data_IF_433603253876
#
_entry.id   IF_433603253876
#
_cell.length_a   1.000
_cell.length_b   1.000
_cell.length_c   1.000
_cell.angle_alpha   90.00
_cell.angle_beta   90.00
_cell.angle_gamma   90.00
#
_symmetry.space_group_name_H-M   'P 1'
#
loop_
_entity.id
_entity.type
_entity.pdbx_description
1 polymer ?
#
# COMPACT_ATOMS: atom_id res chain seq x y z
N UNK A 1 14.98 6.63 7.57
CA UNK A 1 15.44 6.13 6.07
C UNK A 1 16.17 5.21 5.70
N UNK A 2 17.25 4.95 6.10
CA UNK A 2 18.47 4.44 5.75
C UNK A 2 18.27 3.21 6.70
N UNK A 3 18.17 3.75 7.81
CA UNK A 3 18.02 2.08 9.02
C UNK A 3 16.92 1.37 8.47
N UNK A 4 15.75 1.83 7.49
CA UNK A 4 14.25 1.34 8.03
C UNK A 4 14.34 0.56 6.42
N UNK A 5 15.20 0.65 5.36
CA UNK A 5 15.01 0.38 3.69
C UNK A 5 16.25 -0.34 3.53
N UNK A 6 17.42 0.08 4.33
CA UNK A 6 18.47 -0.27 3.76
C UNK A 6 18.84 -1.84 5.00
N UNK A 7 19.28 -1.35 6.16
CA UNK A 7 19.55 -2.25 7.06
C UNK A 7 18.36 -3.24 7.71
N UNK A 8 17.37 -2.92 8.02
CA UNK A 8 16.53 -3.96 8.36
C UNK A 8 16.21 -4.66 7.81
N UNK A 9 16.27 -4.79 6.40
CA UNK A 9 15.75 -5.92 5.52
C UNK A 9 16.75 -7.00 5.63
N UNK A 10 18.29 -6.61 5.79
CA UNK A 10 19.38 -7.77 5.51
C UNK A 10 19.50 -8.45 6.30
N UNK A 11 19.08 -8.84 7.54
CA UNK A 11 18.81 -9.76 8.18
C UNK A 11 18.16 -10.84 7.70
N UNK A 12 16.77 -10.93 7.34
CA UNK A 12 15.45 -11.19 6.58
C UNK A 12 16.39 -12.30 4.98
N UNK A 13 16.74 -11.29 4.30
CA UNK A 13 17.76 -11.75 3.28
C UNK A 13 18.79 -12.99 3.20
N UNK A 14 19.55 -12.54 3.97
CA UNK A 14 20.54 -13.26 4.60
C UNK A 14 19.95 -14.92 5.16
N UNK A 15 19.09 -14.80 5.66
CA UNK A 15 18.49 -15.89 6.35
C UNK A 15 18.19 -16.71 4.82
N UNK A 16 17.42 -15.89 4.36
CA UNK A 16 16.55 -16.63 2.64
C UNK A 16 17.39 -17.25 1.96
N UNK A 17 18.17 -15.94 1.68
CA UNK A 17 19.27 -16.96 0.88
C UNK A 17 20.29 -18.37 1.48
N UNK A 18 20.70 -18.33 2.58
CA UNK A 18 21.48 -19.33 3.66
C UNK A 18 20.24 -20.64 3.38
N UNK A 19 19.04 -20.25 3.53
CA UNK A 19 18.00 -21.53 3.58
C UNK A 19 17.80 -21.87 1.41
N UNK A 20 18.24 -21.59 0.73
CA UNK A 20 18.43 -21.64 -0.47
C UNK A 20 19.41 -22.26 -1.00
N UNK A 21 20.48 -22.34 -0.37
CA UNK A 21 22.12 -22.77 -0.38
C UNK A 21 22.08 -24.03 0.63
N UNK A 22 21.05 -24.14 1.89
CA UNK A 22 21.06 -25.53 2.09
C UNK A 22 20.01 -26.33 2.02
N UNK A 23 18.72 -25.91 1.55
CA UNK A 23 18.11 -26.76 0.83
C UNK A 23 17.21 -26.06 -0.41
N UNK A 24 18.04 -26.46 -1.11
CA UNK A 24 18.01 -26.40 -2.83
C UNK A 24 16.96 -27.19 -3.67
N UNK A 25 16.43 -28.17 -2.75
CA UNK A 25 14.82 -29.15 -2.98
C UNK A 25 13.52 -28.45 -2.61
N UNK A 26 13.37 -27.73 -1.69
CA UNK A 26 12.22 -27.13 -1.20
C UNK A 26 11.12 -26.48 -2.14
N UNK A 27 10.33 -27.30 -2.93
CA UNK A 27 9.55 -26.46 -3.74
C UNK A 27 8.60 -25.82 -3.34
N UNK A 28 8.53 -25.00 -4.60
CA UNK A 28 7.45 -23.76 -4.32
C UNK A 28 6.40 -23.41 -3.10
N UNK A 29 5.56 -24.58 -2.87
CA UNK A 29 4.96 -24.30 -1.48
C UNK A 29 5.55 -24.82 -0.37
N UNK A 30 6.78 -24.85 -0.31
CA UNK A 30 7.53 -25.66 1.28
C UNK A 30 8.40 -24.42 0.92
N UNK A 31 8.88 -23.35 0.31
CA UNK A 31 9.88 -22.42 0.35
C UNK A 31 9.20 -21.46 1.28
N UNK A 32 8.67 -21.56 2.22
CA UNK A 32 7.87 -20.59 3.29
C UNK A 32 8.80 -21.85 4.55
N UNK A 33 9.11 -22.66 4.62
CA UNK A 33 9.90 -23.46 5.81
C UNK A 33 11.26 -23.47 5.92
N UNK A 34 11.51 -23.01 4.85
CA UNK A 34 13.44 -22.95 4.67
C UNK A 34 13.73 -21.70 5.51
N UNK A 35 12.91 -20.47 6.02
CA UNK A 35 13.75 -19.78 6.94
C UNK A 35 13.35 -20.55 8.50
N UNK A 36 12.60 -21.68 8.92
CA UNK A 36 12.07 -22.31 9.93
C UNK A 36 13.43 -23.39 10.04
N UNK A 37 13.60 -23.97 9.29
CA UNK A 37 14.62 -25.03 9.20
C UNK A 37 15.88 -24.52 8.89
N UNK A 38 16.16 -22.85 8.97
CA UNK A 38 17.77 -22.60 9.22
C UNK A 38 17.96 -22.40 11.03
N UNK A 39 16.80 -22.40 11.35
CA UNK A 39 16.87 -21.54 12.47
C UNK A 39 16.36 -22.90 13.49
N UNK A 40 15.84 -24.09 13.20
CA UNK A 40 16.04 -25.04 13.74
C UNK A 40 17.62 -25.58 13.90
N UNK A 41 18.05 -25.62 12.63
CA UNK A 41 19.41 -26.34 13.03
C UNK A 41 20.69 -25.72 13.38
N UNK A 42 20.02 -24.34 13.30
CA UNK A 42 21.25 -23.22 13.47
C UNK A 42 21.32 -22.52 14.84
N UNK A 43 20.49 -23.16 15.61
CA UNK A 43 20.04 -22.31 17.06
C UNK A 43 20.32 -23.26 18.48
N UNK A 44 21.25 -22.78 19.45
CA UNK A 44 21.22 -23.38 20.58
C UNK A 44 20.12 -23.55 21.25
N UNK A 45 20.09 -24.88 22.16
CA UNK A 45 19.33 -24.87 22.87
C UNK A 45 18.94 -23.71 23.85
N UNK A 46 17.66 -23.18 24.63
CA UNK A 46 17.29 -21.62 25.27
C UNK A 46 16.95 -20.72 23.89
N UNK A 47 17.69 -20.44 23.25
CA UNK A 47 17.51 -19.64 22.32
C UNK A 47 16.66 -19.66 21.52
N UNK A 48 16.43 -20.88 20.77
CA UNK A 48 15.39 -21.90 20.00
C UNK A 48 14.15 -20.95 20.60
N UNK A 49 13.90 -21.59 22.18
CA UNK A 49 12.70 -21.17 22.65
C UNK A 49 12.66 -19.72 22.40
N UNK A 50 13.22 -18.29 23.00
CA UNK A 50 13.47 -17.34 22.89
C UNK A 50 13.06 -16.35 21.62
N UNK A 51 13.50 -17.51 20.39
CA UNK A 51 13.04 -17.12 19.08
C UNK A 51 11.56 -17.72 18.85
N UNK A 52 11.36 -18.39 19.38
CA UNK A 52 9.87 -18.94 19.11
C UNK A 52 8.86 -18.03 19.90
N UNK A 53 9.17 -17.47 20.76
CA UNK A 53 8.36 -17.02 22.14
C UNK A 53 8.38 -15.53 20.87
N UNK A 54 9.38 -15.10 20.32
CA UNK A 54 9.56 -13.75 19.69
C UNK A 54 8.93 -13.76 18.29
N UNK A 55 8.74 -14.84 17.75
CA UNK A 55 7.81 -14.69 16.76
C UNK A 55 6.59 -15.35 16.74
N UNK A 56 6.18 -16.01 17.74
CA UNK A 56 5.06 -15.80 18.29
C UNK A 56 4.22 -14.54 18.87
N UNK A 57 4.87 -14.07 19.42
CA UNK A 57 4.43 -12.16 19.80
C UNK A 57 4.60 -11.63 18.43
N UNK A 58 5.14 -11.27 17.76
CA UNK A 58 5.58 -10.65 16.88
C UNK A 58 3.67 -10.88 15.95
N UNK A 59 3.54 -12.36 15.31
CA UNK A 59 2.78 -12.41 14.90
C UNK A 59 1.19 -12.25 15.56
N UNK A 60 1.50 -12.52 17.11
CA UNK A 60 0.04 -12.56 17.57
C UNK A 60 -0.04 -11.01 17.78
N UNK A 61 1.25 -10.34 17.83
CA UNK A 61 0.54 -8.81 17.90
C UNK A 61 0.17 -8.16 16.21
N UNK A 62 0.66 -8.84 15.44
CA UNK A 62 0.17 -8.35 14.23
C UNK A 62 -1.69 -9.07 13.65
N UNK A 63 -1.39 -10.22 14.32
CA UNK A 63 -3.21 -10.90 13.85
C UNK A 63 -3.60 -10.08 14.96
N UNK A 64 -3.69 -9.44 15.85
CA UNK A 64 -4.53 -8.74 16.76
C UNK A 64 -4.39 -7.44 16.23
N UNK A 65 -3.80 -6.90 15.77
CA UNK A 65 -3.86 -5.08 15.17
C UNK A 65 -5.19 -5.44 14.50
N UNK A 66 -4.84 -6.33 13.05
CA UNK A 66 -5.95 -6.69 11.81
C UNK A 66 -6.90 -6.85 12.32
N UNK A 67 -6.81 -7.79 13.38
CA UNK A 67 -8.88 -7.91 14.21
C UNK A 67 -9.18 -7.20 14.66
N UNK A 68 -8.45 -6.32 15.26
CA UNK A 68 -8.87 -5.20 16.07
C UNK A 68 -9.42 -3.99 15.04
N UNK A 69 -8.49 -3.34 13.80
CA UNK A 69 -8.66 -2.39 13.49
C UNK A 69 -9.73 -3.08 12.32
N UNK A 70 -10.37 -4.53 12.21
CA UNK A 70 -11.23 -4.87 11.01
C UNK A 70 -12.26 -4.94 11.80
N UNK A 71 -12.46 -5.39 13.10
CA UNK A 71 -13.61 -5.26 13.74
C UNK A 71 -13.95 -3.72 13.95
N UNK A 72 -13.19 -2.82 14.57
CA UNK A 72 -13.44 -1.32 14.85
C UNK A 72 -14.05 -0.91 13.75
N UNK A 73 -13.34 -0.87 12.55
CA UNK A 73 -14.01 -0.11 11.24
C UNK A 73 -15.57 -0.83 10.49
N UNK A 74 -15.80 -1.72 11.19
CA UNK A 74 -17.31 -3.16 10.60
C UNK A 74 -18.42 -2.72 11.85
N UNK A 75 -17.67 -1.88 13.08
CA UNK A 75 -18.41 -1.20 13.93
C UNK A 75 -18.96 0.08 14.18
N UNK A 76 -17.87 0.41 14.05
CA UNK A 76 -18.02 2.47 13.61
C UNK A 76 -18.59 2.85 11.87
N UNK A 77 -18.52 2.08 10.88
CA UNK A 77 -18.66 2.32 9.72
C UNK A 77 -19.70 1.78 9.44
N UNK A 78 -19.75 0.59 9.76
CA UNK A 78 -21.15 -0.19 9.31
C UNK A 78 -22.30 0.16 10.16
N UNK A 79 -21.98 -0.72 11.07
CA UNK A 79 -22.94 -0.76 12.36
C UNK A 79 -23.70 -0.12 13.18
N UNK A 80 -22.92 1.04 13.68
CA UNK A 80 -23.13 2.21 14.18
C UNK A 80 -24.06 2.96 13.57
N UNK A 81 -23.68 3.69 12.72
CA UNK A 81 -24.54 4.53 11.91
C UNK A 81 -25.55 4.17 11.33
N UNK A 82 -25.42 2.77 10.71
CA UNK A 82 -26.36 2.02 9.95
C UNK A 82 -27.66 1.32 10.47
N UNK A 83 -27.30 0.11 11.20
CA UNK A 83 -28.17 -0.35 12.35
C UNK A 83 -29.07 -0.05 13.38
N UNK A 84 -28.13 0.32 14.48
CA UNK A 84 -28.66 0.79 15.50
C UNK A 84 -27.39 1.96 16.01
N UNK A 85 -28.11 3.49 16.13
CA UNK A 85 -27.77 4.53 16.45
C UNK A 85 -28.33 4.47 17.82
N UNK A 86 -26.99 5.89 18.52
CA UNK A 86 -27.14 6.40 19.83
C UNK A 86 -27.24 5.33 21.20
N UNK A 87 -26.60 4.02 20.82
CA UNK A 87 -26.07 2.91 22.00
C UNK A 87 -25.14 3.54 22.69
N UNK A 88 -24.53 3.14 24.12
CA UNK A 88 -23.80 3.45 24.89
C UNK A 88 -22.28 2.66 24.59
N UNK A 89 -21.29 3.34 24.73
CA UNK A 89 -19.89 2.79 24.44
C UNK A 89 -19.65 1.23 24.48
N UNK A 90 -20.15 1.04 25.93
CA UNK A 90 -20.43 -0.60 26.28
C UNK A 90 -21.08 -1.43 25.31
N UNK A 91 -21.74 -0.86 24.47
CA UNK A 91 -22.87 -1.89 23.94
C UNK A 91 -21.96 -2.06 22.32
N UNK A 92 -21.34 -0.30 21.86
CA UNK A 92 -20.69 -0.76 20.59
C UNK A 92 -19.20 -1.78 21.30
N UNK A 93 -18.48 -1.48 22.04
CA UNK A 93 -17.74 -2.69 22.42
C UNK A 93 -17.98 -4.40 22.45
N UNK A 94 -19.31 -4.79 22.91
CA UNK A 94 -19.80 -5.93 23.18
C UNK A 94 -19.45 -5.89 21.53
N UNK A 95 -20.39 -5.45 20.75
CA UNK A 95 -20.27 -6.10 19.24
C UNK A 95 -19.00 -6.08 18.95
N UNK A 96 -18.01 -4.73 18.74
CA UNK A 96 -16.59 -5.24 18.37
C UNK A 96 -16.24 -6.53 18.40
N UNK A 97 -15.82 -7.14 20.39
CA UNK A 97 -15.77 -8.27 20.57
C UNK A 97 -16.17 -9.41 19.47
N UNK A 98 -17.69 -9.52 19.36
CA UNK A 98 -18.39 -10.47 18.97
C UNK A 98 -18.07 -10.58 16.81
N UNK A 99 -17.89 -9.01 16.53
CA UNK A 99 -17.10 -9.30 14.78
C UNK A 99 -15.72 -9.83 14.87
N UNK A 100 -15.23 -9.29 15.83
CA UNK A 100 -13.53 -9.78 16.18
C UNK A 100 -13.11 -11.33 15.91
N UNK A 101 -14.36 -11.72 16.75
CA UNK A 101 -14.18 -13.54 16.94
C UNK A 101 -14.94 -14.08 15.84
N UNK A 102 -16.11 -13.23 15.34
CA UNK A 102 -16.54 -13.66 14.14
C UNK A 102 -15.32 -13.98 12.69
N UNK A 103 -14.85 -12.39 12.61
CA UNK A 103 -13.46 -12.57 11.59
C UNK A 103 -12.54 -12.94 11.89
N UNK A 104 -11.94 -13.72 13.17
CA UNK A 104 -10.98 -14.35 13.54
C UNK A 104 -11.76 -16.01 13.17
N UNK A 105 -12.45 -15.85 13.07
CA UNK A 105 -13.48 -17.58 12.92
C UNK A 105 -13.35 -17.97 11.29
N UNK A 106 -13.43 -16.59 10.91
CA UNK A 106 -13.71 -16.62 8.89
C UNK A 106 -12.38 -16.65 8.36
N UNK A 107 -11.57 -15.90 9.25
CA UNK A 107 -10.20 -15.56 8.47
C UNK A 107 -9.70 -17.27 9.03
N UNK A 108 -9.46 -17.86 9.69
CA UNK A 108 -9.33 -19.36 10.23
C UNK A 108 -9.63 -20.34 8.92
N UNK A 109 -11.09 -20.12 8.98
CA UNK A 109 -11.69 -21.01 7.85
C UNK A 109 -10.87 -21.17 6.11
N UNK A 110 -11.11 -19.80 5.91
CA UNK A 110 -10.27 -18.75 4.84
C UNK A 110 -8.67 -19.38 4.82
N UNK A 111 -7.75 -19.53 5.87
CA UNK A 111 -6.53 -19.86 6.15
C UNK A 111 -6.26 -21.93 5.78
N UNK A 112 -6.68 -22.07 6.48
CA UNK A 112 -6.84 -23.71 6.36
C UNK A 112 -7.47 -24.14 4.99
N UNK A 113 -8.57 -23.60 4.51
CA UNK A 113 -9.37 -24.10 3.26
C UNK A 113 -9.51 -23.45 2.33
N UNK A 114 -9.12 -22.10 2.61
CA UNK A 114 -9.59 -21.43 1.03
C UNK A 114 -7.95 -21.12 0.41
N UNK A 115 -7.30 -21.50 1.20
CA UNK A 115 -5.89 -20.68 0.53
C UNK A 115 -4.42 -21.77 0.24
N UNK A 116 -3.97 -22.29 -1.06
CA UNK A 116 -3.22 -23.35 -1.01
C UNK A 116 -1.53 -22.71 -1.19
N UNK A 117 -1.05 -20.91 -1.00
CA UNK A 117 -0.07 -20.84 -0.57
C UNK A 117 -0.06 -19.39 -0.15
N UNK A 118 0.79 -18.97 0.37
CA UNK A 118 0.80 -17.39 0.88
C UNK A 118 1.37 -16.64 -0.20
N UNK A 119 1.73 -16.77 -1.13
CA UNK A 119 2.50 -16.05 -2.32
C UNK A 119 1.04 -16.32 -3.34
N UNK A 120 0.24 -16.67 -3.77
CA UNK A 120 -0.97 -16.42 -4.20
C UNK A 120 -1.57 -15.50 -4.04
N UNK A 121 -2.05 -15.89 -2.36
CA UNK A 121 -3.06 -14.37 -1.64
C UNK A 121 -2.46 -13.07 -1.28
N UNK A 122 -1.09 -13.12 -1.69
CA UNK A 122 -0.56 -11.98 -1.53
C UNK A 122 -0.74 -11.32 -3.51
N UNK A 123 -0.39 -12.08 -4.34
CA UNK A 123 -0.38 -11.78 -5.24
C UNK A 123 -2.33 -11.32 -5.67
N UNK A 124 -3.65 -12.20 -4.94
CA UNK A 124 -4.19 -11.88 -5.03
C UNK A 124 -4.37 -10.82 -4.66
N UNK A 125 -4.22 -10.09 -3.50
CA UNK A 125 -4.09 -9.24 -2.85
C UNK A 125 -3.78 -7.95 -3.18
N UNK A 126 -2.63 -7.84 -4.52
CA UNK A 126 -2.24 -6.90 -4.86
C UNK A 126 -2.93 -6.43 -5.96
N UNK A 127 -3.07 -7.84 -6.87
CA UNK A 127 -3.90 -7.08 -8.02
C UNK A 127 -5.32 -6.85 -7.85
N UNK A 128 -6.30 -7.50 -6.91
CA UNK A 128 -7.52 -7.31 -6.72
C UNK A 128 -7.55 -5.62 -6.38
N UNK A 129 -6.69 -5.28 -5.44
CA UNK A 129 -6.84 -3.73 -5.18
C UNK A 129 -5.71 -2.84 -5.84
N UNK A 130 -5.46 -3.63 -7.27
CA UNK A 130 -4.51 -2.45 -8.00
C UNK A 130 -5.23 -1.77 -9.00
N UNK A 131 -6.52 -1.30 -9.29
CA UNK A 131 -7.45 -0.35 -9.65
C UNK A 131 -7.53 0.50 -8.74
N UNK A 132 -7.47 0.37 -7.12
CA UNK A 132 -7.90 1.11 -6.60
C UNK A 132 -7.06 2.13 -6.03
N UNK A 133 -5.64 1.90 -6.05
CA UNK A 133 -4.55 2.56 -5.72
C UNK A 133 -4.12 3.74 -6.28
N UNK A 134 -4.54 3.88 -7.62
CA UNK A 134 -4.46 5.24 -8.20
C UNK A 134 -5.86 6.39 -8.38
N UNK A 135 -7.02 5.70 -7.97
CA UNK A 135 -7.93 6.60 -7.53
C UNK A 135 -7.86 7.36 -6.16
N UNK A 136 -7.25 6.28 -5.68
CA UNK A 136 -7.03 7.21 -4.17
C UNK A 136 -6.03 8.34 -4.20
N UNK A 137 -5.03 8.22 -5.12
CA UNK A 137 -3.85 9.29 -5.31
C UNK A 137 -4.37 10.18 -5.83
N UNK A 138 -5.06 9.82 -7.12
CA UNK A 138 -5.63 11.36 -8.10
C UNK A 138 -6.90 12.24 -7.54
N UNK A 139 -7.71 11.79 -6.44
CA UNK A 139 -8.91 12.35 -5.64
C UNK A 139 -8.55 13.53 -4.90
N UNK A 140 -6.91 13.66 -4.52
CA UNK A 140 -6.40 14.38 -3.90
C UNK A 140 -6.12 15.72 -5.14
N UNK A 141 -5.72 15.35 -6.27
CA UNK A 141 -5.33 16.08 -6.86
C UNK A 141 -6.44 16.35 -8.38
N UNK A 142 -7.56 15.44 -8.48
CA UNK A 142 -8.92 15.49 -9.63
C UNK A 142 -9.85 16.33 -9.17
N UNK A 143 -10.70 17.06 -9.31
CA UNK A 143 -11.52 17.51 -8.29
C UNK A 143 -13.44 17.08 -9.09
N UNK A 144 -12.88 16.41 -10.04
CA UNK A 144 -14.34 15.15 -10.28
C UNK A 144 -14.16 13.95 -9.69
N UNK A 145 -13.41 13.75 -9.00
CA UNK A 145 -13.63 12.06 -8.62
C UNK A 145 -14.60 12.25 -7.61
N UNK A 146 -15.77 11.25 -7.39
CA UNK A 146 -16.67 11.26 -6.30
C UNK A 146 -16.66 10.20 -5.60
N UNK A 147 -17.49 10.27 -4.42
CA UNK A 147 -17.48 8.79 -3.73
C UNK A 147 -17.87 7.71 -4.18
N UNK A 148 -18.71 8.09 -6.11
CA UNK A 148 -18.94 6.98 -6.55
C UNK A 148 -18.22 6.24 -7.57
N UNK A 149 -17.36 7.03 -7.79
CA UNK A 149 -15.91 6.73 -8.48
C UNK A 149 -15.32 5.51 -7.68
N UNK A 150 -15.06 6.01 -6.33
CA UNK A 150 -14.19 5.17 -5.46
C UNK A 150 -15.10 4.37 -4.91
N UNK A 151 -15.92 3.97 -5.10
CA UNK A 151 -17.14 2.61 -4.65
C UNK A 151 -17.28 1.87 -6.11
N UNK A 152 -17.01 2.80 -7.35
CA UNK A 152 -16.75 1.30 -8.61
C UNK A 152 -15.55 1.14 -8.56
N UNK A 153 -14.34 1.97 -8.15
CA UNK A 153 -12.93 1.13 -7.81
C UNK A 153 -12.77 -0.19 -7.49
N UNK A 154 -13.14 0.18 -5.63
CA UNK A 154 -13.72 -1.24 -5.03
C UNK A 154 -14.53 -2.23 -5.82
N UNK A 155 -15.47 -2.01 -6.71
CA UNK A 155 -15.88 -3.20 -7.68
C UNK A 155 -15.17 -3.66 -8.88
N UNK A 156 -14.45 -2.93 -9.51
CA UNK A 156 -14.05 -2.38 -10.83
C UNK A 156 -12.58 -3.61 -10.59
N UNK A 157 -11.96 -3.31 -9.42
CA UNK A 157 -10.55 -3.52 -9.59
C UNK A 157 -10.73 -5.05 -9.30
N UNK A 158 -11.37 -6.32 -8.33
CA UNK A 158 -11.80 -7.10 -8.31
C UNK A 158 -12.39 -8.08 -9.77
N UNK A 159 -13.10 -7.03 -10.16
CA UNK A 159 -13.60 -7.87 -11.54
C UNK A 159 -12.25 -7.67 -12.63
N UNK A 160 -11.88 -6.89 -12.64
CA UNK A 160 -10.71 -6.74 -13.20
C UNK A 160 -9.28 -7.93 -13.51
N UNK A 161 -9.37 -7.90 -11.81
CA UNK A 161 -8.21 -9.40 -11.72
C UNK A 161 -8.90 -10.73 -12.13
N UNK A 162 -10.16 -10.85 -12.22
CA UNK A 162 -10.85 -11.97 -12.65
C UNK A 162 -10.39 -11.98 -14.23
N UNK A 163 -11.21 -10.75 -14.66
CA UNK A 163 -10.78 -11.31 -16.22
C UNK A 163 -9.38 -11.51 -16.54
N UNK A 164 -8.56 -10.40 -16.46
CA UNK A 164 -7.22 -10.26 -16.69
C UNK A 164 -6.49 -11.77 -16.05
N UNK A 165 -6.47 -12.05 -14.57
CA UNK A 165 -5.57 -13.31 -13.92
C UNK A 165 -6.37 -15.04 -14.05
N UNK A 166 -7.70 -14.59 -13.87
CA UNK A 166 -8.47 -15.70 -13.90
C UNK A 166 -8.82 -16.36 -15.47
N UNK A 167 -9.29 -15.36 -16.25
CA UNK A 167 -10.03 -15.38 -17.22
C UNK A 167 -9.10 -15.61 -18.45
N UNK A 168 -8.18 -14.39 -18.71
CA UNK A 168 -7.71 -14.13 -19.69
C UNK A 168 -6.07 -15.15 -19.35
N UNK A 169 -5.86 -15.24 -17.93
CA UNK A 169 -4.57 -15.79 -17.54
C UNK A 169 -3.58 -15.12 -18.04
N UNK A 170 -3.39 -13.81 -17.90
CA UNK A 170 -2.35 -12.87 -17.85
C UNK A 170 -1.32 -13.87 -16.86
N UNK A 171 -0.38 -13.67 -17.09
CA UNK A 171 0.80 -14.20 -15.37
C UNK A 171 1.02 -12.87 -15.21
N UNK A 172 1.11 -13.22 -13.39
CA UNK A 172 2.26 -12.04 -12.78
C UNK A 172 3.44 -12.02 -13.02
N UNK A 173 3.76 -10.71 -13.33
CA UNK A 173 3.33 -9.28 -12.98
C UNK A 173 2.44 -8.63 -14.01
N UNK A 174 2.29 -9.17 -14.92
CA UNK A 174 1.61 -8.61 -16.62
C UNK A 174 -0.04 -8.11 -16.11
N UNK A 175 -0.15 -9.32 -15.24
CA UNK A 175 -1.71 -9.02 -14.97
C UNK A 175 -2.25 -7.69 -13.82
N UNK A 176 -1.16 -7.13 -13.35
CA UNK A 176 -1.58 -6.22 -12.23
C UNK A 176 -1.37 -4.57 -12.82
N UNK A 177 -0.41 -5.22 -14.34
CA UNK A 177 -0.50 -3.66 -15.17
C UNK A 177 -1.46 -3.43 -16.09
N UNK A 178 -1.99 -4.75 -16.18
CA UNK A 178 -3.06 -4.79 -17.22
C UNK A 178 -4.70 -3.92 -16.21
N UNK A 179 -4.90 -4.97 -15.30
CA UNK A 179 -5.71 -4.37 -14.21
C UNK A 179 -5.85 -3.03 -13.70
N UNK A 180 -4.49 -2.11 -12.84
CA UNK A 180 -4.27 -1.07 -12.83
C UNK A 180 -4.42 -0.31 -14.10
N UNK A 181 -3.96 0.02 -15.27
CA UNK A 181 -3.82 0.69 -16.46
C UNK A 181 -5.59 0.88 -16.84
N UNK A 182 -6.17 -0.40 -16.75
CA UNK A 182 -7.53 -0.15 -17.70
C UNK A 182 -8.79 0.24 -16.71
N UNK A 183 -8.41 -0.27 -15.25
CA UNK A 183 -8.85 0.78 -14.40
C UNK A 183 -9.22 1.86 -13.91
N UNK A 184 -7.87 2.62 -14.29
CA UNK A 184 -7.43 3.89 -14.15
C UNK A 184 -8.21 4.65 -15.51
N UNK A 185 -8.13 4.36 -16.62
CA UNK A 185 -8.81 4.49 -17.67
C UNK A 185 -10.36 4.58 -17.13
N UNK A 186 -10.69 3.46 -16.88
CA UNK A 186 -12.06 3.15 -16.92
C UNK A 186 -12.86 4.05 -16.03
N UNK A 187 -12.18 4.56 -14.61
CA UNK A 187 -12.38 5.14 -13.50
C UNK A 187 -12.27 6.69 -14.06
N UNK A 188 -11.22 7.19 -14.91
CA UNK A 188 -11.28 8.55 -14.99
C UNK A 188 -12.38 9.02 -15.84
N UNK A 189 -12.95 7.73 -16.49
CA UNK A 189 -14.44 8.03 -17.63
C UNK A 189 -15.35 7.99 -17.00
N UNK A 190 -15.66 7.18 -15.69
CA UNK A 190 -16.57 7.22 -14.72
C UNK A 190 -16.77 8.55 -14.29
N UNK A 191 -15.59 9.58 -13.69
CA UNK A 191 -15.90 10.61 -13.70
C UNK A 191 -16.93 11.76 -13.79
N UNK A 192 -17.05 11.19 -15.65
CA UNK A 192 -18.11 12.22 -16.42
C UNK A 192 -19.56 11.17 -16.82
N UNK A 193 -19.62 10.65 -15.74
CA UNK A 193 -21.05 9.71 -16.19
C UNK A 193 -21.67 9.83 -14.75
N UNK A 194 -20.54 9.23 -13.61
CA UNK A 194 -21.28 9.11 -12.17
C UNK A 194 -21.36 10.45 -11.23
N UNK A 195 -22.42 10.40 -10.49
CA UNK A 195 -22.90 11.38 -9.92
C UNK A 195 -21.94 12.55 -9.22
N UNK A 196 -21.72 14.05 -9.59
CA UNK A 196 -20.65 14.48 -9.17
C UNK A 196 -20.91 15.10 -7.46
N UNK A 197 -19.84 15.14 -7.18
CA UNK A 197 -19.86 15.54 -5.47
C UNK A 197 -20.23 17.25 -5.38
N UNK A 198 -21.34 17.19 -4.23
CA UNK A 198 -21.90 18.90 -4.17
C UNK A 198 -20.53 20.10 -4.09
N UNK A 199 -20.60 20.94 -4.76
CA UNK A 199 -19.69 22.11 -5.22
C UNK A 199 -19.43 22.59 -3.42
N UNK A 200 -20.26 23.15 -2.74
CA UNK A 200 -20.01 23.99 -1.31
C UNK A 200 -18.93 22.56 -0.55
N UNK A 201 -18.75 21.40 -0.30
CA UNK A 201 -18.05 20.28 -0.02
C UNK A 201 -17.41 20.19 -0.82
N UNK A 202 -16.95 20.70 -2.29
CA UNK A 202 -15.71 20.62 -3.22
C UNK A 202 -14.77 22.27 -2.56
N UNK A 203 -15.45 23.38 -2.27
CA UNK A 203 -15.04 24.74 -2.32
C UNK A 203 -13.79 24.54 -0.66
N UNK A 204 -15.14 23.78 0.54
CA UNK A 204 -14.65 23.46 1.56
C UNK A 204 -13.73 22.62 1.57
N UNK A 205 -13.29 21.39 0.61
CA UNK A 205 -12.12 20.56 0.94
C UNK A 205 -10.72 21.70 0.16
N UNK A 206 -11.11 22.50 -0.46
CA UNK A 206 -10.20 23.14 -1.58
C UNK A 206 -9.18 24.37 -0.60
N UNK A 207 -10.31 24.59 -0.05
CA UNK A 207 -9.63 25.20 1.43
C UNK A 207 -9.49 25.20 2.36
N UNK A 208 -9.72 24.00 2.60
CA UNK A 208 -8.96 22.98 3.79
C UNK A 208 -7.78 22.60 3.63
N UNK A 209 -7.88 21.95 2.56
CA UNK A 209 -6.48 20.91 2.13
C UNK A 209 -5.62 22.01 1.30
N UNK A 210 -6.05 23.10 0.47
CA UNK A 210 -4.86 23.33 -0.81
C UNK A 210 -4.43 22.92 -1.23
N UNK A 211 -5.33 21.97 -1.98
CA UNK A 211 -4.50 21.23 -2.94
C UNK A 211 -3.89 22.20 -4.34
N UNK A 212 -3.07 21.31 -5.01
CA UNK A 212 -2.41 22.70 -6.24
C UNK A 212 -4.00 22.88 -7.28
N UNK A 213 -3.55 24.35 -7.71
CA UNK A 213 -4.92 24.79 -8.38
C UNK A 213 -5.09 24.24 -9.89
N UNK A 214 -3.58 24.22 -10.52
CA UNK A 214 -3.78 23.66 -11.66
C UNK A 214 -4.83 22.37 -11.96
N UNK A 215 -5.27 21.20 -11.43
CA UNK A 215 -6.14 20.66 -11.50
C UNK A 215 -7.57 20.78 -10.94
N UNK A 216 -7.64 21.90 -10.10
CA UNK A 216 -8.68 22.50 -9.65
C UNK A 216 -9.61 23.91 -10.64
N UNK A 217 -8.69 23.80 -11.65
CA UNK A 217 -9.24 24.85 -12.13
C UNK A 217 -10.94 24.85 -13.04
N UNK A 218 -10.87 23.44 -13.43
CA UNK A 218 -12.61 23.28 -13.87
C UNK A 218 -13.61 23.70 -12.54
N UNK A 219 -13.41 23.68 -11.07
CA UNK A 219 -14.48 24.06 -9.89
C UNK A 219 -14.46 25.00 -10.04
N UNK A 220 -13.78 26.42 -10.47
CA UNK A 220 -14.06 27.59 -10.25
C UNK A 220 -14.36 28.34 -11.70
N UNK A 221 -14.23 27.47 -13.09
CA UNK A 221 -14.85 28.17 -14.20
C UNK A 221 -15.96 28.42 -14.25
N UNK A 222 -17.15 27.02 -13.37
CA UNK A 222 -18.34 27.52 -13.44
C UNK A 222 -18.86 28.82 -12.90
N UNK A 223 -18.05 29.88 -12.16
CA UNK A 223 -18.65 31.00 -11.59
C UNK A 223 -17.53 31.77 -11.36
N UNK A 224 -17.50 32.63 -12.76
CA UNK A 224 -16.13 33.60 -12.56
C UNK A 224 -16.35 34.88 -11.63
N UNK A 225 -17.01 34.55 -11.03
CA UNK A 225 -17.35 36.10 -9.85
C UNK A 225 -17.06 35.74 -8.50
N UNK A 226 -17.15 34.47 -8.04
CA UNK A 226 -16.03 34.05 -6.89
C UNK A 226 -14.61 34.43 -6.89
N UNK A 227 -14.28 35.03 -5.68
CA UNK A 227 -13.14 35.19 -5.34
C UNK A 227 -11.84 33.88 -5.40
N UNK A 228 -11.17 33.56 -6.48
CA UNK A 228 -10.70 32.26 -6.59
C UNK A 228 -8.94 32.44 -5.43
N UNK A 229 -9.14 31.81 -4.43
CA UNK A 229 -7.86 31.65 -3.70
C UNK A 229 -6.77 30.80 -4.65
N UNK A 230 -5.71 30.88 -5.25
CA UNK A 230 -4.84 30.15 -5.33
C UNK A 230 -3.49 30.19 -4.50
N UNK A 231 -3.64 28.44 -4.21
CA UNK A 231 -2.25 28.47 -2.91
C UNK A 231 -0.84 28.14 -3.65
N UNK A 232 0.10 28.76 -3.87
CA UNK A 232 1.22 28.17 -4.30
C UNK A 232 1.65 26.76 -4.24
N UNK A 233 1.75 25.75 -5.06
CA UNK A 233 2.20 24.64 -5.08
C UNK A 233 2.96 24.44 -5.87
N UNK A 234 4.06 23.38 -4.69
CA UNK A 234 4.91 23.04 -5.91
C UNK A 234 5.35 21.76 -6.24
N UNK A 235 4.11 21.58 -6.93
CA UNK A 235 4.10 19.98 -7.35
C UNK A 235 5.37 19.60 -8.40
N UNK A 236 6.14 19.85 -9.17
CA UNK A 236 6.93 20.12 -9.93
C UNK A 236 8.59 19.59 -8.81
N UNK A 237 8.75 20.19 -7.93
CA UNK A 237 9.62 19.64 -6.67
C UNK A 237 8.84 18.44 -5.80
N UNK A 238 7.99 18.57 -5.66
CA UNK A 238 7.46 17.42 -4.85
C UNK A 238 7.49 16.08 -5.67
N UNK A 239 7.05 16.16 -7.24
CA UNK A 239 7.65 15.12 -7.82
C UNK A 239 9.01 14.77 -8.23
N UNK A 240 9.72 15.55 -8.45
CA UNK A 240 11.18 15.30 -8.34
C UNK A 240 11.55 14.66 -7.09
N UNK A 241 11.16 15.16 -5.70
CA UNK A 241 11.61 14.67 -4.54
C UNK A 241 10.66 13.00 -4.58
N UNK A 242 10.24 12.60 -4.73
CA UNK A 242 9.63 11.36 -4.90
C UNK A 242 9.91 10.46 -5.66
N UNK A 243 10.46 10.99 -7.18
CA UNK A 243 11.08 10.27 -8.15
C UNK A 243 12.63 9.92 -7.37
N UNK A 244 13.15 10.92 -6.71
CA UNK A 244 14.61 10.96 -6.22
C UNK A 244 14.27 10.02 -5.19
N UNK A 245 13.07 9.80 -4.24
CA UNK A 245 13.69 8.58 -3.30
C UNK A 245 12.78 7.58 -3.87
N UNK A 246 12.46 7.03 -4.53
CA UNK A 246 12.34 6.35 -5.25
C UNK A 246 13.54 5.55 -5.70
N UNK A 247 14.28 6.53 -6.81
CA UNK A 247 15.45 6.12 -7.00
C UNK A 247 16.79 6.27 -5.96
N UNK A 248 16.53 6.54 -4.85
CA UNK A 248 17.19 6.66 -3.47
C UNK A 248 17.20 5.34 -2.97
N UNK A 249 16.29 4.55 -3.39
CA UNK A 249 15.72 3.51 -2.21
C UNK A 249 16.04 2.39 -3.37
N UNK A 250 15.78 2.27 -4.54
CA UNK A 250 15.86 1.00 -5.16
C UNK A 250 16.92 1.18 -5.98
N UNK A 251 17.92 2.25 -6.39
CA UNK A 251 19.16 2.11 -6.43
C UNK A 251 20.46 2.16 -5.54
N UNK A 252 19.64 1.88 -3.85
CA UNK A 252 20.67 2.05 -2.93
C UNK A 252 20.55 0.32 -2.59
N UNK A 253 19.68 -0.07 -2.54
CA UNK A 253 19.19 -1.31 -2.67
C UNK A 253 20.40 -2.96 -3.64
N UNK A 254 19.69 -1.98 -5.42
CA UNK A 254 20.60 -2.40 -6.10
C UNK A 254 21.75 -2.37 -5.96
N UNK A 255 22.47 -1.59 -5.52
CA UNK A 255 24.05 -0.75 -4.74
C UNK A 255 24.69 -1.48 -4.36
N UNK A 256 23.99 -2.33 -2.98
CA UNK A 256 24.38 -3.21 -2.02
C UNK A 256 23.99 -4.75 -2.81
N UNK A 257 23.12 -5.01 -3.52
CA UNK A 257 23.35 -6.18 -4.19
C UNK A 257 24.59 -6.22 -5.45
N UNK A 258 24.54 -5.76 -5.31
CA UNK A 258 26.47 -5.82 -6.41
C UNK A 258 27.44 -5.65 -6.19
N UNK A 259 27.26 -5.50 -4.90
CA UNK A 259 28.69 -4.79 -3.64
C UNK A 259 29.02 -6.19 -3.40
N UNK A 260 27.57 -7.10 -2.51
CA UNK A 260 27.87 -8.52 -2.11
C UNK A 260 27.81 -9.74 -2.93
N UNK A 261 27.52 -9.56 -4.13
CA UNK A 261 27.00 -10.84 -4.86
C UNK A 261 28.21 -10.75 -5.99
N UNK A 262 28.66 -9.50 -6.12
CA UNK A 262 29.75 -8.95 -7.44
C UNK A 262 28.83 -9.23 -8.98
N UNK A 263 27.57 -9.36 -8.73
CA UNK A 263 26.46 -9.56 -9.69
C UNK A 263 25.98 -8.20 -9.96
N UNK A 264 25.38 -8.13 -11.47
CA UNK A 264 24.93 -6.69 -11.83
C UNK A 264 25.87 -5.67 -12.32
N UNK A 265 25.33 -4.04 -12.51
CA UNK A 265 26.18 -3.32 -12.93
C UNK A 265 26.04 -2.27 -11.93
N UNK A 266 27.21 -2.30 -10.94
CA UNK A 266 27.98 -0.78 -9.93
C UNK A 266 27.84 0.19 -11.49
N UNK A 267 28.14 0.10 -11.99
CA UNK A 267 28.21 1.99 -12.32
C UNK A 267 26.91 2.15 -13.19
N UNK A 268 25.92 1.76 -12.75
CA UNK A 268 24.17 1.65 -12.86
C UNK A 268 23.57 2.16 -11.35
N UNK A 269 24.11 1.68 -10.32
CA UNK A 269 23.35 0.83 -9.54
C UNK A 269 24.10 2.41 -8.30
N UNK A 270 25.12 3.11 -8.60
CA UNK A 270 25.77 3.38 -7.44
C UNK A 270 25.62 5.56 -8.17
N UNK A 271 25.42 5.49 -9.34
CA UNK A 271 25.02 6.89 -9.70
C UNK A 271 23.25 7.07 -9.75
N UNK A 272 22.41 5.59 -10.00
CA UNK A 272 21.37 6.24 -9.39
C UNK A 272 20.85 7.05 -7.65
N UNK A 273 21.92 5.76 -7.06
CA UNK A 273 21.32 6.00 -5.67
C UNK A 273 21.88 7.23 -5.56
N UNK A 274 23.36 7.90 -5.95
CA UNK A 274 23.57 9.34 -5.87
C UNK A 274 22.93 10.61 -6.12
N UNK A 275 22.27 10.29 -7.47
CA UNK A 275 21.28 11.32 -8.21
C UNK A 275 20.00 11.51 -7.36
N UNK A 276 19.71 10.38 -7.07
CA UNK A 276 18.41 10.35 -6.19
C UNK A 276 18.48 10.99 -4.54
N UNK A 277 19.87 10.78 -4.02
CA UNK A 277 20.44 11.31 -2.64
C UNK A 277 20.54 12.52 -2.76
N UNK A 278 20.81 13.52 -4.21
CA UNK A 278 21.37 14.72 -4.23
C UNK A 278 19.74 15.37 -4.81
N UNK A 279 19.19 14.42 -5.67
CA UNK A 279 17.62 15.22 -6.03
C UNK A 279 16.81 14.79 -4.77
N UNK A 280 16.92 14.53 -3.63
CA UNK A 280 16.06 14.32 -2.57
C UNK A 280 16.51 15.66 -1.53
N UNK A 281 17.35 15.66 -1.55
CA UNK A 281 18.67 16.87 -0.45
C UNK A 281 17.51 18.18 -1.17
N UNK A 282 18.07 18.28 -2.59
CA UNK A 282 17.95 19.62 -3.41
C UNK A 282 16.45 19.86 -3.08
N UNK A 283 15.49 18.85 -3.65
CA UNK A 283 14.03 18.88 -3.06
C UNK A 283 13.61 19.20 -1.86
N UNK A 284 14.30 18.96 -0.58
CA UNK A 284 13.84 19.43 0.47
C UNK A 284 14.29 20.40 0.64
N UNK A 285 15.56 21.04 0.48
CA UNK A 285 16.01 21.91 1.21
C UNK A 285 15.12 23.42 -0.03
N UNK A 286 14.36 22.64 -1.08
CA UNK A 286 13.63 23.46 -1.50
C UNK A 286 12.25 23.66 -1.04
N UNK A 287 12.20 22.71 -0.67
CA UNK A 287 10.17 23.36 0.43
C UNK A 287 10.85 23.72 1.67
N UNK A 288 11.75 23.58 2.52
CA UNK A 288 12.01 24.34 3.61
C UNK A 288 12.31 25.49 3.25
N UNK A 289 13.21 26.45 2.49
CA UNK A 289 13.71 27.66 2.09
C UNK A 289 12.19 28.77 2.07
N UNK A 290 10.78 27.69 2.19
CA UNK A 290 9.69 29.03 1.71
C UNK A 290 8.91 28.92 2.80
N UNK A 291 9.18 27.71 3.86
CA UNK A 291 8.29 28.31 5.07
C UNK A 291 8.55 28.98 5.75
N UNK A 292 9.66 30.18 6.24
CA UNK A 292 10.34 30.69 6.46
C UNK A 292 10.25 32.34 6.35
N UNK A 293 9.47 32.87 5.32
CA UNK A 293 9.29 33.86 4.77
C UNK A 293 7.51 33.88 4.86
#
# INVERSE_FOLDING_TARGET
MIAHYFVRPWPWILVALVSLLLYPNLSEVESGKGFLMVLQEGMPSGMMGLMLSAFLAAYLSTLATHLNWGASYLVNDLWKPILEKGRSDSYYLKVSYAVQILTAICSFFLAVYGMETIKGAWVFLLEASSGIGFILIVRWFFWRISAWTEILAFVLSPLLYLLFSVYLKVEFPYSVLYTSLTASVLLILSTYILPNTDRDVLVRFYETTKPPFFFWKGLFQQEPNQKQTIYENRLGISLLGTLSGLSFVFGGLYTIQCLVWKEGNLLIGFPVFLLGLLGLYFSLRSLQNQSGN
#
